data_IF_852795489482
#
_entry.id   IF_852795489482
#
_cell.length_a   1.000
_cell.length_b   1.000
_cell.length_c   1.000
_cell.angle_alpha   90.00
_cell.angle_beta   90.00
_cell.angle_gamma   90.00
#
_symmetry.space_group_name_H-M   'P 1'
#
loop_
_entity.id
_entity.type
_entity.pdbx_description
1 polymer ?
#
# COMPACT_ATOMS: atom_id res chain seq x y z
N UNK A 1 25.23 35.09 -2.04
CA UNK A 1 25.46 34.24 -3.01
C UNK A 1 23.74 33.51 -2.35
N UNK A 2 23.04 33.45 -1.98
CA UNK A 2 21.80 32.98 -1.65
C UNK A 2 20.77 33.88 -2.82
N UNK A 3 20.90 34.56 -3.54
CA UNK A 3 19.47 34.81 -4.27
C UNK A 3 19.41 35.06 -5.36
N UNK A 4 20.23 34.00 -5.77
CA UNK A 4 20.08 33.12 -7.58
C UNK A 4 19.53 31.70 -7.90
N UNK A 5 18.71 31.17 -6.62
CA UNK A 5 17.97 30.12 -7.37
C UNK A 5 16.32 30.25 -6.58
N UNK A 6 16.01 32.05 -7.23
CA UNK A 6 14.76 31.79 -7.12
C UNK A 6 14.08 32.24 -8.88
N UNK A 7 14.29 30.83 -9.66
CA UNK A 7 13.07 30.87 -10.68
C UNK A 7 13.49 29.05 -10.61
N UNK A 8 12.43 28.40 -10.49
CA UNK A 8 11.74 27.07 -11.57
C UNK A 8 10.93 26.40 -10.29
N UNK A 9 10.90 26.17 -9.00
CA UNK A 9 9.61 25.98 -8.03
C UNK A 9 9.23 26.39 -7.21
N UNK A 10 8.40 26.32 -7.19
CA UNK A 10 7.14 27.26 -6.30
C UNK A 10 6.84 26.39 -4.70
N UNK A 11 8.23 26.69 -4.37
CA UNK A 11 8.29 26.03 -3.13
C UNK A 11 7.29 26.87 -1.98
N UNK A 12 6.13 26.41 -1.45
CA UNK A 12 5.48 27.14 -0.38
C UNK A 12 6.17 26.86 0.85
N UNK A 13 6.68 28.18 1.60
CA UNK A 13 7.20 27.69 3.46
C UNK A 13 6.01 27.94 4.13
N UNK A 14 6.18 27.69 4.92
CA UNK A 14 5.33 27.46 6.50
C UNK A 14 6.44 28.10 7.42
N UNK A 15 5.43 28.77 8.67
CA UNK A 15 6.06 29.78 9.34
C UNK A 15 6.18 28.60 11.09
N UNK A 16 6.53 27.66 11.63
CA UNK A 16 5.97 27.07 12.60
C UNK A 16 6.93 28.35 13.98
N UNK A 17 5.56 28.33 15.01
CA UNK A 17 6.37 29.28 16.16
C UNK A 17 6.93 28.51 17.58
N UNK A 18 8.83 28.31 17.06
CA UNK A 18 9.90 28.77 17.76
C UNK A 18 11.21 28.09 17.71
N UNK A 19 11.64 28.23 15.67
CA UNK A 19 12.81 28.19 15.77
C UNK A 19 12.80 29.11 14.42
N UNK A 20 13.33 29.84 13.94
CA UNK A 20 13.86 30.62 12.95
C UNK A 20 14.57 29.41 11.73
N UNK A 21 13.78 28.58 11.23
CA UNK A 21 14.34 27.64 10.45
C UNK A 21 12.75 27.36 9.76
N UNK A 22 13.61 27.50 8.64
CA UNK A 22 12.08 27.46 7.02
C UNK A 22 12.90 26.37 6.27
N UNK A 23 11.41 25.50 6.52
CA UNK A 23 11.00 24.62 5.42
C UNK A 23 11.09 24.73 4.25
N UNK A 24 11.32 24.13 3.77
CA UNK A 24 11.02 24.54 1.60
C UNK A 24 9.89 23.27 1.74
N UNK A 25 8.79 23.78 2.00
CA UNK A 25 7.79 22.46 1.90
C UNK A 25 8.15 21.71 -0.03
N UNK A 26 8.39 20.47 0.04
CA UNK A 26 8.14 19.78 -1.47
C UNK A 26 6.25 20.22 -1.70
N UNK A 27 6.07 20.33 -3.03
CA UNK A 27 4.19 20.14 -3.56
C UNK A 27 4.56 18.24 -3.11
N UNK A 28 3.12 18.39 -1.94
CA UNK A 28 2.24 17.17 -2.05
C UNK A 28 1.76 16.55 -3.39
N UNK A 29 2.39 15.37 -3.33
CA UNK A 29 1.91 14.76 -4.42
C UNK A 29 0.72 14.83 -5.00
N UNK A 30 -0.14 14.84 -6.05
CA UNK A 30 -1.61 13.85 -6.19
C UNK A 30 -1.39 12.83 -6.87
N UNK A 31 -2.50 12.08 -6.85
CA UNK A 31 -2.65 10.63 -7.26
C UNK A 31 -4.07 10.66 -8.36
N UNK A 32 -4.11 9.99 -9.45
CA UNK A 32 -5.42 10.21 -10.41
C UNK A 32 -5.44 8.52 -10.96
N UNK A 33 -6.30 7.70 -10.46
CA UNK A 33 -6.87 6.50 -10.65
C UNK A 33 -7.74 5.98 -12.05
N UNK A 34 -7.41 5.35 -13.04
CA UNK A 34 -8.76 5.17 -13.87
C UNK A 34 -9.17 4.27 -13.31
N UNK A 35 -10.27 3.59 -13.71
CA UNK A 35 -11.40 3.00 -12.94
C UNK A 35 -11.69 1.43 -13.33
N UNK A 36 -11.53 1.24 -14.74
CA UNK A 36 -11.43 -0.31 -15.47
C UNK A 36 -10.04 -0.66 -15.32
N UNK A 37 -9.91 -2.40 -14.53
CA UNK A 37 -8.64 -2.98 -14.53
C UNK A 37 -7.80 -1.99 -13.41
N UNK A 38 -8.12 -1.13 -12.85
CA UNK A 38 -7.45 -0.05 -12.05
C UNK A 38 -7.87 -0.49 -10.64
N UNK A 39 -9.11 0.29 -10.11
CA UNK A 39 -10.30 0.49 -9.08
C UNK A 39 -11.02 -0.66 -9.08
N UNK A 40 -11.88 -1.22 -10.62
CA UNK A 40 -12.53 -2.39 -10.58
C UNK A 40 -11.83 -3.26 -11.14
N UNK A 41 -11.88 -4.63 -10.54
CA UNK A 41 -11.66 -5.74 -11.42
C UNK A 41 -12.86 -6.38 -12.47
N UNK A 42 -12.80 -5.12 -13.78
CA UNK A 42 -13.91 -5.37 -14.71
C UNK A 42 -13.15 -5.93 -15.61
N UNK A 43 -12.04 -6.35 -16.18
CA UNK A 43 -11.24 -7.06 -17.44
C UNK A 43 -12.34 -8.24 -18.03
N UNK A 44 -12.11 -9.13 -16.99
CA UNK A 44 -12.42 -10.49 -17.16
C UNK A 44 -14.11 -9.98 -17.68
N UNK A 45 -15.06 -9.96 -16.96
CA UNK A 45 -16.28 -9.32 -17.31
C UNK A 45 -16.70 -8.51 -18.27
N UNK A 46 -15.96 -7.58 -18.54
CA UNK A 46 -16.16 -6.61 -20.02
C UNK A 46 -15.46 -7.58 -21.40
N UNK A 47 -14.41 -8.58 -21.09
CA UNK A 47 -14.27 -9.64 -22.46
C UNK A 47 -15.47 -10.25 -22.38
N UNK A 48 -16.08 -11.19 -21.29
CA UNK A 48 -17.29 -11.44 -21.62
C UNK A 48 -18.52 -11.26 -22.69
N UNK A 49 -18.40 -10.05 -21.85
CA UNK A 49 -19.43 -9.29 -22.61
C UNK A 49 -19.25 -8.98 -24.04
N UNK A 50 -18.38 -8.50 -24.44
CA UNK A 50 -17.61 -8.05 -25.28
C UNK A 50 -17.40 -9.89 -26.46
N UNK A 51 -17.42 -10.74 -25.90
CA UNK A 51 -17.24 -11.96 -26.53
C UNK A 51 -18.67 -12.25 -26.65
N UNK A 52 -19.74 -12.18 -25.98
CA UNK A 52 -21.42 -12.00 -26.28
C UNK A 52 -21.43 -11.30 -27.38
N UNK A 53 -21.20 -10.23 -27.10
CA UNK A 53 -21.73 -9.48 -28.45
C UNK A 53 -21.41 -9.50 -29.64
N UNK A 54 -20.40 -10.03 -30.21
CA UNK A 54 -19.34 -10.53 -31.57
C UNK A 54 -19.88 -11.83 -32.19
N UNK A 55 -20.63 -12.63 -30.89
CA UNK A 55 -20.69 -13.84 -30.94
C UNK A 55 -22.24 -14.21 -31.42
N UNK A 56 -23.17 -12.49 -30.99
CA UNK A 56 -24.13 -12.19 -31.77
C UNK A 56 -24.39 -11.51 -32.88
N UNK A 57 -22.63 -11.56 -33.74
CA UNK A 57 -23.08 -11.35 -35.18
C UNK A 57 -22.51 -12.45 -35.84
N UNK A 58 -22.36 -13.84 -35.18
CA UNK A 58 -21.55 -14.59 -35.74
C UNK A 58 -20.29 -14.58 -35.80
N UNK A 59 -19.61 -13.56 -35.39
CA UNK A 59 -18.29 -13.32 -35.25
C UNK A 59 -17.37 -13.73 -34.20
N UNK A 60 -16.05 -13.86 -34.21
CA UNK A 60 -15.28 -14.46 -33.05
C UNK A 60 -14.35 -13.49 -32.69
N UNK A 61 -14.67 -13.25 -31.17
CA UNK A 61 -14.25 -12.11 -30.31
C UNK A 61 -12.01 -12.52 -30.29
N UNK A 62 -11.35 -11.77 -29.91
CA UNK A 62 -10.26 -12.23 -29.77
C UNK A 62 -9.66 -11.26 -28.74
N UNK A 63 -8.53 -11.81 -27.83
CA UNK A 63 -8.13 -10.66 -26.71
C UNK A 63 -7.49 -9.29 -27.34
N UNK A 64 -6.80 -10.30 -28.54
CA UNK A 64 -5.87 -8.91 -29.26
C UNK A 64 -6.91 -7.69 -29.33
N UNK A 65 -7.55 -7.97 -30.06
CA UNK A 65 -8.86 -6.91 -30.56
C UNK A 65 -9.31 -6.45 -29.00
N UNK A 66 -9.81 -6.84 -28.31
CA UNK A 66 -10.42 -6.23 -27.25
C UNK A 66 -9.55 -5.34 -26.37
N UNK A 67 -8.31 -6.11 -26.26
CA UNK A 67 -7.34 -5.06 -25.60
C UNK A 67 -7.16 -4.10 -26.27
N UNK A 68 -7.41 -3.64 -27.92
CA UNK A 68 -7.12 -2.46 -28.88
C UNK A 68 -8.38 -1.31 -28.52
N UNK A 69 -9.16 -1.88 -28.03
CA UNK A 69 -10.20 -0.96 -27.62
C UNK A 69 -10.72 -0.29 -26.08
N UNK A 70 -9.46 -0.71 -25.29
CA UNK A 70 -9.45 -0.32 -24.29
C UNK A 70 -9.01 1.08 -23.92
N UNK A 71 -9.95 2.05 -22.94
CA UNK A 71 -10.05 3.17 -22.85
C UNK A 71 -10.45 3.84 -24.01
N UNK A 72 -11.20 3.59 -24.93
CA UNK A 72 -12.24 3.49 -25.84
C UNK A 72 -13.36 4.41 -25.23
N UNK A 73 -14.63 5.09 -25.75
CA UNK A 73 -15.50 5.30 -25.63
C UNK A 73 -16.81 3.78 -26.39
N UNK A 74 -17.64 4.08 -25.89
CA UNK A 74 -18.61 2.34 -26.40
C UNK A 74 -18.99 3.04 -27.76
N UNK A 75 -19.26 4.63 -28.29
CA UNK A 75 -19.74 4.53 -29.12
C UNK A 75 -18.09 4.64 -30.67
N UNK A 76 -16.88 4.68 -30.06
CA UNK A 76 -16.03 4.78 -30.79
C UNK A 76 -15.87 3.16 -30.83
N UNK A 77 -16.30 2.37 -29.62
CA UNK A 77 -15.53 1.14 -29.59
C UNK A 77 -16.63 0.47 -31.23
N UNK A 78 -17.87 0.56 -30.70
CA UNK A 78 -19.26 0.20 -31.74
C UNK A 78 -18.49 0.84 -33.54
N UNK A 79 -17.86 1.75 -33.12
CA UNK A 79 -17.72 2.17 -35.00
C UNK A 79 -16.46 1.21 -35.06
N UNK A 80 -15.49 1.34 -34.43
CA UNK A 80 -14.46 0.35 -34.91
C UNK A 80 -15.06 -1.12 -35.15
N UNK A 81 -15.60 -1.80 -34.32
CA UNK A 81 -15.76 -3.37 -34.65
C UNK A 81 -17.03 -2.91 -36.08
N UNK A 82 -18.38 -2.55 -36.01
CA UNK A 82 -18.51 -2.23 -37.40
C UNK A 82 -17.28 -2.29 -38.53
N UNK A 83 -16.21 -1.74 -38.53
CA UNK A 83 -15.37 -1.47 -39.72
C UNK A 83 -14.69 -2.68 -39.76
N UNK A 84 -14.41 -3.43 -38.71
CA UNK A 84 -13.63 -4.85 -38.24
C UNK A 84 -14.02 -5.52 -39.09
N UNK A 85 -15.55 -6.04 -38.38
CA UNK A 85 -16.13 -7.64 -38.85
C UNK A 85 -17.12 -6.78 -40.16
N UNK A 86 -17.11 -5.88 -40.51
CA UNK A 86 -17.45 -5.77 -41.88
C UNK A 86 -19.23 -5.91 -41.38
N UNK A 87 -19.75 -5.20 -40.24
CA UNK A 87 -21.25 -5.79 -39.99
C UNK A 87 -22.69 -4.92 -40.92
N UNK A 88 -23.54 -5.65 -40.89
CA UNK A 88 -24.36 -4.96 -41.82
C UNK A 88 -25.71 -4.34 -40.65
N UNK A 89 -24.95 -4.05 -39.84
CA UNK A 89 -25.95 -2.91 -39.00
C UNK A 89 -24.97 -1.69 -38.31
N UNK A 90 -25.79 -0.52 -38.04
CA UNK A 90 -25.10 0.93 -37.90
C UNK A 90 -24.18 0.87 -36.24
N UNK A 91 -23.45 1.85 -35.87
CA UNK A 91 -22.46 1.90 -35.14
C UNK A 91 -23.54 2.18 -34.05
N UNK A 92 -24.42 3.00 -34.24
CA UNK A 92 -25.00 3.44 -32.95
C UNK A 92 -25.92 2.30 -32.54
N UNK A 93 -26.47 1.13 -33.36
CA UNK A 93 -27.18 -0.06 -32.70
C UNK A 93 -25.67 -1.04 -31.79
N UNK A 94 -25.61 -1.09 -32.72
CA UNK A 94 -24.17 -2.20 -32.23
C UNK A 94 -23.66 -1.54 -30.37
N UNK A 95 -23.61 0.29 -30.75
CA UNK A 95 -23.39 0.85 -29.33
C UNK A 95 -24.27 0.99 -28.58
N UNK A 96 -25.66 0.83 -28.64
CA UNK A 96 -26.87 0.59 -28.13
C UNK A 96 -27.11 -1.07 -26.82
N UNK A 97 -27.00 -1.42 -27.81
CA UNK A 97 -26.88 -3.14 -27.71
C UNK A 97 -25.36 -3.39 -26.70
N UNK A 98 -24.43 -2.84 -27.01
CA UNK A 98 -23.31 -3.32 -26.09
C UNK A 98 -23.30 -2.65 -24.50
N UNK A 99 -24.24 -0.97 -24.73
CA UNK A 99 -24.54 -0.59 -23.16
C UNK A 99 -25.60 -1.05 -22.79
N UNK A 100 -26.25 -1.74 -23.13
CA UNK A 100 -27.53 -2.74 -22.27
C UNK A 100 -26.49 -3.94 -21.85
N UNK A 101 -25.86 -4.67 -22.79
CA UNK A 101 -24.84 -5.77 -22.35
C UNK A 101 -24.20 -5.34 -21.04
N UNK A 102 -23.23 -4.28 -20.88
CA UNK A 102 -22.59 -3.53 -19.71
C UNK A 102 -23.00 -2.83 -18.71
N UNK A 103 -24.41 -2.37 -19.16
CA UNK A 103 -24.97 -1.80 -17.70
C UNK A 103 -25.60 -2.56 -16.21
N UNK A 104 -25.36 -3.45 -16.24
CA UNK A 104 -25.21 -4.19 -15.38
C UNK A 104 -24.21 -5.11 -14.30
N UNK A 105 -22.66 -4.99 -15.24
CA UNK A 105 -21.53 -5.13 -15.23
C UNK A 105 -21.48 -4.27 -13.72
N UNK A 106 -21.40 -3.40 -13.26
CA UNK A 106 -21.17 -2.48 -12.33
C UNK A 106 -21.37 -3.48 -11.16
N UNK A 107 -22.51 -3.83 -11.31
CA UNK A 107 -23.11 -4.81 -10.03
C UNK A 107 -22.95 -6.34 -9.87
N UNK A 108 -21.92 -6.33 -10.71
CA UNK A 108 -21.28 -7.87 -10.43
C UNK A 108 -19.67 -7.79 -10.04
N UNK A 109 -19.17 -6.52 -10.75
CA UNK A 109 -17.88 -5.97 -10.29
C UNK A 109 -17.14 -5.97 -8.49
N UNK A 110 -16.13 -7.22 -8.77
CA UNK A 110 -15.42 -6.56 -7.17
C UNK A 110 -14.12 -5.61 -7.42
N UNK A 111 -14.00 -4.98 -6.49
CA UNK A 111 -12.70 -3.86 -6.37
C UNK A 111 -11.24 -4.80 -6.81
N UNK A 112 -10.49 -4.20 -7.60
CA UNK A 112 -9.27 -4.60 -7.51
C UNK A 112 -8.54 -5.50 -6.48
N UNK A 113 -7.56 -6.31 -6.53
CA UNK A 113 -6.86 -6.27 -5.03
C UNK A 113 -6.13 -5.27 -4.23
N UNK A 114 -6.21 -5.15 -3.21
CA UNK A 114 -5.50 -3.93 -2.64
C UNK A 114 -5.99 -2.31 -2.86
N UNK A 115 -6.95 -2.40 -4.00
CA UNK A 115 -7.52 -1.00 -4.11
C UNK A 115 -8.22 -0.36 -2.73
N UNK A 116 -8.70 -0.86 -2.17
CA UNK A 116 -9.36 0.19 -0.99
C UNK A 116 -8.41 -0.15 0.36
N UNK A 117 -6.87 -0.47 0.45
CA UNK A 117 -5.62 -0.66 1.38
C UNK A 117 -4.87 0.61 0.63
N UNK A 118 -4.99 0.71 -0.51
CA UNK A 118 -4.28 1.82 -1.32
C UNK A 118 -4.85 3.31 -0.58
N UNK A 119 -6.55 3.47 -1.60
CA UNK A 119 -6.70 4.32 -0.82
C UNK A 119 -7.17 5.00 0.51
N UNK A 120 -6.95 4.35 1.85
CA UNK A 120 -7.08 4.42 2.75
C UNK A 120 -5.72 4.95 3.36
N UNK A 121 -4.60 4.41 2.40
CA UNK A 121 -3.36 4.35 2.63
C UNK A 121 -3.19 5.75 2.55
N UNK A 122 -3.81 6.58 0.95
CA UNK A 122 -3.12 7.60 0.31
C UNK A 122 -3.93 8.44 1.04
N UNK A 123 -5.55 8.33 1.98
CA UNK A 123 -6.23 9.27 2.83
C UNK A 123 -5.76 9.59 3.78
N UNK A 124 -4.97 8.76 4.46
CA UNK A 124 -3.88 8.48 6.03
C UNK A 124 -2.42 9.19 6.02
N UNK A 125 -2.22 9.39 4.64
CA UNK A 125 -0.88 10.07 3.87
C UNK A 125 -1.36 11.59 3.71
N UNK A 126 -2.90 11.88 3.32
CA UNK A 126 -3.52 13.27 3.43
C UNK A 126 -2.82 13.27 1.70
N UNK A 127 -3.07 12.26 1.04
CA UNK A 127 -2.95 12.43 -0.21
C UNK A 127 -3.99 13.07 -1.17
N UNK A 128 -4.13 13.96 -1.97
CA UNK A 128 -5.38 14.25 -3.28
C UNK A 128 -5.38 13.11 -4.17
N UNK A 129 -6.76 12.49 -4.17
CA UNK A 129 -6.84 11.57 -4.95
C UNK A 129 -7.94 11.76 -6.11
N UNK A 130 -7.65 11.53 -7.24
CA UNK A 130 -9.07 11.47 -7.82
C UNK A 130 -9.46 10.51 -9.25
N UNK A 131 -10.49 10.24 -9.55
CA UNK A 131 -10.57 9.28 -10.60
C UNK A 131 -11.26 9.81 -11.54
N UNK A 132 -10.02 9.05 -12.84
CA UNK A 132 -10.64 9.61 -14.01
C UNK A 132 -10.65 8.57 -14.81
N UNK A 133 -11.82 8.14 -15.67
CA UNK A 133 -12.26 7.16 -16.65
C UNK A 133 -13.03 7.67 -17.89
N UNK A 134 -13.07 6.69 -18.96
CA UNK A 134 -13.62 7.28 -20.14
C UNK A 134 -15.26 6.75 -20.01
N UNK A 135 -15.65 5.99 -18.90
CA UNK A 135 -16.78 5.04 -18.70
C UNK A 135 -17.68 6.67 -18.27
N UNK A 136 -19.04 6.24 -18.39
CA UNK A 136 -20.14 7.31 -18.28
C UNK A 136 -20.37 7.33 -16.54
N UNK A 137 -20.62 8.42 -16.10
CA UNK A 137 -21.44 8.49 -14.52
C UNK A 137 -22.20 7.24 -14.03
N UNK A 138 -22.98 7.24 -14.95
CA UNK A 138 -24.11 6.04 -14.39
C UNK A 138 -23.63 4.33 -14.82
N UNK A 139 -22.96 4.16 -15.25
CA UNK A 139 -21.79 2.91 -15.43
C UNK A 139 -21.14 2.77 -13.53
N UNK A 140 -20.04 3.61 -13.49
CA UNK A 140 -19.16 3.58 -12.49
C UNK A 140 -19.87 3.93 -11.06
N UNK A 141 -20.56 4.85 -11.17
CA UNK A 141 -21.66 5.69 -9.80
C UNK A 141 -22.13 4.23 -8.86
N UNK A 142 -22.49 3.36 -9.20
CA UNK A 142 -23.60 2.31 -8.49
C UNK A 142 -22.08 1.89 -7.23
N UNK A 143 -21.20 1.37 -8.17
CA UNK A 143 -20.03 0.49 -8.06
C UNK A 143 -19.42 1.64 -6.76
N UNK A 144 -19.09 2.68 -7.45
CA UNK A 144 -18.24 3.65 -5.50
C UNK A 144 -19.67 3.68 -4.59
N UNK A 145 -20.51 3.88 -4.86
CA UNK A 145 -21.15 3.98 -3.97
C UNK A 145 -21.55 2.64 -3.00
N UNK A 146 -21.95 1.45 -3.37
CA UNK A 146 -21.97 0.39 -3.18
C UNK A 146 -20.58 -0.18 -2.35
N UNK A 147 -19.40 0.24 -2.64
CA UNK A 147 -18.69 0.02 -2.16
C UNK A 147 -17.68 1.01 -1.07
N UNK A 148 -18.23 2.28 -1.34
CA UNK A 148 -17.98 3.44 0.18
C UNK A 148 -16.88 3.83 -0.30
N UNK A 149 -16.18 4.27 -1.54
CA UNK A 149 -15.34 4.73 -1.87
C UNK A 149 -15.15 5.86 -2.43
N UNK A 150 -16.31 6.59 -2.71
CA UNK A 150 -16.65 8.07 -3.48
C UNK A 150 -15.66 9.18 -2.97
N UNK A 151 -15.92 8.95 -1.25
CA UNK A 151 -15.19 10.01 -0.29
C UNK A 151 -13.96 9.89 -0.18
N UNK A 152 -13.40 8.86 -1.01
CA UNK A 152 -11.78 9.26 -1.20
C UNK A 152 -11.12 10.18 -2.36
N UNK A 153 -12.40 10.23 -3.51
CA UNK A 153 -11.71 11.31 -4.64
C UNK A 153 -11.93 12.32 -4.22
N UNK A 154 -11.09 13.43 -4.30
CA UNK A 154 -11.21 14.87 -4.41
C UNK A 154 -11.95 15.47 -5.43
N UNK A 155 -11.56 14.80 -6.52
CA UNK A 155 -12.43 15.19 -7.92
C UNK A 155 -12.59 13.81 -8.71
N UNK A 156 -13.67 13.49 -9.04
CA UNK A 156 -14.33 12.31 -10.31
C UNK A 156 -14.68 12.89 -11.57
N UNK A 157 -13.92 12.39 -12.71
CA UNK A 157 -14.07 12.85 -13.97
C UNK A 157 -14.56 11.41 -15.09
N UNK A 158 -15.43 12.00 -15.54
CA UNK A 158 -16.08 10.86 -16.43
C UNK A 158 -15.45 11.15 -17.81
N UNK A 159 -15.95 10.07 -18.92
CA UNK A 159 -15.80 10.41 -20.01
C UNK A 159 -16.86 11.33 -20.64
N UNK A 160 -18.11 11.75 -20.24
CA UNK A 160 -19.33 12.90 -20.16
C UNK A 160 -18.48 13.88 -20.28
N UNK A 161 -17.22 14.53 -19.15
CA UNK A 161 -16.66 15.56 -18.66
C UNK A 161 -15.91 16.11 -19.84
N UNK A 162 -15.38 15.07 -21.13
CA UNK A 162 -14.50 15.49 -21.70
C UNK A 162 -14.85 14.66 -23.23
N UNK A 163 -14.90 16.18 -23.85
CA UNK A 163 -15.29 16.04 -25.71
C UNK A 163 -14.12 14.57 -26.52
N UNK A 164 -12.89 14.42 -26.18
CA UNK A 164 -11.79 13.71 -26.90
C UNK A 164 -11.70 12.28 -26.09
N UNK A 165 -12.04 11.32 -25.98
CA UNK A 165 -11.09 10.29 -25.26
C UNK A 165 -9.62 10.28 -24.96
N UNK A 166 -9.55 9.43 -24.36
CA UNK A 166 -7.81 8.60 -24.29
C UNK A 166 -7.70 7.67 -25.58
N UNK A 167 -6.82 8.46 -26.60
CA UNK A 167 -5.35 9.32 -25.54
C UNK A 167 -5.23 10.25 -25.48
N UNK A 168 -6.00 11.11 -26.21
CA UNK A 168 -6.15 12.45 -26.04
C UNK A 168 -6.07 13.05 -24.10
N UNK A 169 -5.18 13.83 -23.66
CA UNK A 169 -4.63 14.78 -22.13
C UNK A 169 -5.83 14.60 -21.31
N UNK A 170 -7.11 14.93 -22.19
CA UNK A 170 -7.98 16.22 -21.88
C UNK A 170 -8.52 16.03 -20.12
N UNK A 171 -8.62 13.82 -20.72
CA UNK A 171 -9.25 13.39 -19.06
C UNK A 171 -8.44 14.08 -17.39
N UNK A 172 -6.88 13.75 -18.26
CA UNK A 172 -6.21 13.76 -17.03
C UNK A 172 -5.85 15.06 -16.92
N UNK A 173 -5.45 15.93 -17.76
CA UNK A 173 -5.61 17.60 -17.70
C UNK A 173 -7.01 18.13 -16.83
N UNK A 174 -7.57 17.56 -17.18
CA UNK A 174 -8.79 17.64 -15.96
C UNK A 174 -8.86 17.34 -14.63
N UNK A 175 -8.69 16.38 -14.47
CA UNK A 175 -8.23 15.87 -13.10
C UNK A 175 -7.18 16.11 -12.66
N UNK A 176 -6.14 16.88 -13.18
CA UNK A 176 -4.90 17.71 -12.44
C UNK A 176 -5.40 19.13 -12.01
N UNK A 177 -5.88 19.55 -13.06
CA UNK A 177 -7.09 20.87 -12.63
C UNK A 177 -7.49 20.93 -11.61
N UNK A 178 -8.48 20.09 -11.60
CA UNK A 178 -9.49 19.75 -10.19
C UNK A 178 -8.48 19.56 -8.79
N UNK A 179 -7.48 18.52 -8.85
CA UNK A 179 -6.97 18.26 -7.59
C UNK A 179 -5.87 19.56 -7.08
N UNK A 180 -5.66 19.97 -7.89
CA UNK A 180 -4.75 21.20 -7.52
C UNK A 180 -3.14 21.30 -7.06
N UNK A 181 -2.50 20.04 -7.45
CA UNK A 181 -1.45 19.14 -7.38
C UNK A 181 -0.33 19.47 -8.05
N UNK A 182 0.66 19.93 -8.27
CA UNK A 182 1.97 20.15 -9.34
C UNK A 182 2.65 18.73 -9.67
N UNK A 183 2.67 18.11 -9.05
CA UNK A 183 3.59 16.38 -8.76
C UNK A 183 2.00 15.25 -8.78
N UNK A 184 2.09 15.04 -10.39
CA UNK A 184 0.56 14.21 -10.05
C UNK A 184 1.22 12.68 -10.92
N UNK A 185 0.96 11.50 -10.41
CA UNK A 185 0.89 10.08 -10.52
C UNK A 185 -0.55 9.82 -10.91
N UNK A 186 -0.54 9.12 -12.45
CA UNK A 186 -1.65 8.51 -12.99
C UNK A 186 -1.40 7.31 -12.88
N UNK A 187 -2.21 6.33 -12.49
CA UNK A 187 -2.28 4.66 -12.19
C UNK A 187 -3.48 3.90 -13.31
N UNK A 188 -2.86 3.46 -14.96
CA UNK A 188 -3.29 3.52 -15.65
C UNK A 188 -2.73 1.77 -16.38
N UNK A 189 -4.01 0.89 -16.48
CA UNK A 189 -3.64 -0.53 -17.12
C UNK A 189 -3.58 -0.46 -18.30
N UNK A 190 -4.09 0.30 -19.47
CA UNK A 190 -4.00 0.40 -21.40
C UNK A 190 -3.54 1.56 -21.34
N UNK A 191 -3.08 1.06 -22.48
CA UNK A 191 -1.96 2.17 -23.24
C UNK A 191 -2.33 3.28 -23.66
N UNK A 192 -3.62 3.45 -23.71
CA UNK A 192 -4.32 5.07 -24.57
C UNK A 192 -4.44 5.88 -22.78
N UNK A 193 -4.43 5.10 -21.88
CA UNK A 193 -4.54 6.32 -20.74
C UNK A 193 -2.51 5.79 -20.67
N UNK A 194 -2.06 5.70 -20.54
CA UNK A 194 -0.41 5.98 -20.36
C UNK A 194 0.02 7.12 -21.70
N UNK A 195 -0.29 6.45 -22.41
CA UNK A 195 -0.11 8.34 -24.00
C UNK A 195 -0.97 9.30 -23.10
N UNK A 196 -2.26 9.27 -22.66
CA UNK A 196 -3.04 10.12 -22.31
C UNK A 196 -2.51 10.83 -21.36
N UNK A 197 -2.22 10.14 -20.26
CA UNK A 197 -1.51 10.47 -18.70
C UNK A 197 0.00 11.29 -18.98
N UNK A 198 1.13 10.75 -19.96
CA UNK A 198 1.90 11.40 -20.33
C UNK A 198 1.67 13.11 -21.19
N UNK A 199 1.02 12.96 -21.53
CA UNK A 199 0.45 13.93 -22.98
C UNK A 199 -0.25 14.75 -21.74
N UNK A 200 -0.18 14.52 -20.72
CA UNK A 200 -0.91 15.40 -19.51
C UNK A 200 -0.22 15.87 -18.92
N UNK A 201 1.14 15.55 -18.79
CA UNK A 201 2.58 16.33 -18.04
C UNK A 201 2.15 15.65 -16.80
N UNK A 202 1.92 14.20 -16.25
CA UNK A 202 1.64 13.32 -15.66
C UNK A 202 2.67 12.43 -15.65
N UNK A 203 2.97 11.76 -14.21
CA UNK A 203 3.80 10.90 -13.93
C UNK A 203 3.00 9.50 -14.58
N UNK A 204 3.09 8.61 -15.52
CA UNK A 204 2.49 7.58 -15.37
C UNK A 204 3.19 6.40 -14.68
N UNK A 205 2.01 5.39 -14.21
CA UNK A 205 2.46 4.24 -13.64
C UNK A 205 2.01 3.26 -14.40
N UNK A 206 2.21 1.87 -15.11
CA UNK A 206 1.54 0.80 -15.32
C UNK A 206 0.99 -0.33 -14.48
N UNK A 207 -0.14 -0.19 -13.98
CA UNK A 207 -0.68 -1.43 -13.13
C UNK A 207 -0.60 -2.71 -14.15
N UNK A 208 0.18 -3.33 -14.11
CA UNK A 208 0.19 -4.91 -14.46
C UNK A 208 -0.76 -5.71 -14.53
N UNK A 209 -1.56 -5.93 -15.83
CA UNK A 209 -2.52 -7.01 -15.42
C UNK A 209 -2.44 -8.03 -17.00
N UNK A 210 -3.30 -9.13 -16.39
CA UNK A 210 -3.04 -10.49 -17.75
C UNK A 210 -3.69 -10.05 -19.01
N UNK A 211 -4.25 -9.05 -19.53
CA UNK A 211 -5.22 -8.70 -20.16
C UNK A 211 -4.31 -7.70 -21.30
N UNK A 212 -3.29 -6.88 -21.35
CA UNK A 212 -2.42 -6.29 -21.77
C UNK A 212 -1.04 -6.57 -21.60
N UNK A 213 -0.58 -6.89 -22.93
CA UNK A 213 0.99 -7.25 -22.85
C UNK A 213 1.53 -6.49 -23.91
N UNK A 214 3.07 -6.31 -23.60
CA UNK A 214 3.82 -5.44 -24.70
C UNK A 214 4.11 -3.79 -24.26
N UNK A 215 4.28 -3.05 -25.22
CA UNK A 215 4.80 -1.79 -25.75
C UNK A 215 3.95 -0.71 -24.50
N UNK A 216 2.51 -0.54 -24.11
CA UNK A 216 2.09 -0.24 -23.43
C UNK A 216 3.28 0.10 -22.04
N UNK A 217 3.52 -0.61 -21.68
CA UNK A 217 4.50 -1.14 -20.61
C UNK A 217 5.69 -0.22 -20.28
N UNK A 218 6.18 -0.09 -21.77
CA UNK A 218 7.29 0.47 -22.21
C UNK A 218 7.28 1.97 -22.21
N UNK A 219 5.87 2.55 -22.44
CA UNK A 219 5.94 3.56 -22.89
C UNK A 219 5.51 4.55 -20.94
N UNK A 220 5.36 3.55 -20.08
CA UNK A 220 5.18 4.04 -18.63
C UNK A 220 6.52 4.60 -18.06
N UNK A 221 6.13 5.59 -17.80
CA UNK A 221 7.43 6.02 -16.34
C UNK A 221 8.05 4.76 -15.50
N UNK A 222 6.96 4.24 -14.81
CA UNK A 222 7.24 2.84 -14.05
C UNK A 222 5.93 1.99 -14.28
N UNK A 223 6.44 0.98 -13.61
CA UNK A 223 5.47 -0.04 -13.66
C UNK A 223 5.24 -0.54 -11.93
N UNK A 224 4.13 -1.15 -11.79
CA UNK A 224 3.10 -1.69 -10.78
C UNK A 224 2.91 -2.63 -10.84
N UNK A 225 3.04 -3.69 -9.62
CA UNK A 225 2.73 -4.91 -10.18
C UNK A 225 1.35 -5.51 -9.26
N UNK A 226 1.14 -4.39 -7.91
CA UNK A 226 -0.12 -4.36 -7.25
C UNK A 226 -0.35 -3.10 -6.78
N UNK A 227 -1.47 -2.51 -6.69
CA UNK A 227 -1.69 -1.06 -5.65
C UNK A 227 -1.22 -0.88 -4.16
N UNK A 228 -1.39 -2.12 -3.65
CA UNK A 228 -0.41 -1.63 -2.32
C UNK A 228 0.96 -1.07 -2.38
N UNK A 229 1.46 -1.49 -3.54
CA UNK A 229 3.44 -0.82 -3.79
C UNK A 229 3.30 0.74 -4.03
N UNK A 230 2.12 1.13 -4.76
CA UNK A 230 1.98 2.36 -4.53
C UNK A 230 2.36 3.53 -3.58
N UNK A 231 1.94 3.30 -2.78
CA UNK A 231 2.44 4.40 -1.39
C UNK A 231 4.02 4.22 -1.11
N UNK A 232 4.43 3.25 -1.48
CA UNK A 232 6.18 3.31 -1.32
C UNK A 232 6.83 3.56 -2.40
N UNK A 233 6.13 3.59 -3.39
CA UNK A 233 6.90 4.24 -4.46
C UNK A 233 6.60 5.72 -4.40
N UNK A 234 5.60 6.16 -3.79
CA UNK A 234 5.51 7.66 -3.65
C UNK A 234 6.23 8.01 -2.66
N UNK A 235 6.69 7.62 -1.91
CA UNK A 235 7.51 7.67 -0.43
C UNK A 235 9.21 7.48 -0.70
N UNK A 236 9.07 7.17 -1.65
CA UNK A 236 10.89 6.99 -1.78
C UNK A 236 11.53 5.71 -1.49
N UNK A 237 10.30 5.05 -1.03
CA UNK A 237 10.50 3.49 -0.11
C UNK A 237 11.12 2.81 -1.23
N UNK A 238 12.66 2.75 -1.41
CA UNK A 238 13.33 1.20 -1.93
C UNK A 238 12.95 -0.11 -1.21
N UNK A 239 11.57 -0.55 -0.89
CA UNK A 239 11.94 -1.55 -0.52
C UNK A 239 11.34 -2.73 -1.65
N UNK A 240 12.14 -3.83 -1.77
CA UNK A 240 12.30 -4.87 -2.17
C UNK A 240 12.23 -5.85 -0.89
N UNK A 241 12.46 -5.17 0.10
CA UNK A 241 12.47 -6.20 1.19
C UNK A 241 10.97 -6.47 2.32
N UNK A 242 10.63 -5.01 1.96
CA UNK A 242 9.21 -4.73 2.97
C UNK A 242 8.04 -4.60 2.11
N UNK A 243 6.61 -4.53 2.53
CA UNK A 243 5.55 -4.00 2.06
C UNK A 243 4.97 -3.38 2.86
N UNK A 244 4.66 -1.96 2.50
CA UNK A 244 3.55 -1.08 3.10
C UNK A 244 1.80 -2.19 2.86
N UNK A 245 1.28 -2.67 3.99
CA UNK A 245 0.60 -3.94 3.43
C UNK A 245 -0.89 -2.31 4.11
N UNK A 246 -1.28 -1.20 4.53
CA UNK A 246 -2.07 -0.76 5.31
C UNK A 246 -1.50 0.43 6.04
N UNK A 247 -1.68 1.64 6.21
CA UNK A 247 -1.86 2.62 7.25
C UNK A 247 -3.52 2.90 7.71
N UNK A 248 -3.41 2.59 9.03
CA UNK A 248 -4.49 3.34 9.74
C UNK A 248 -4.29 3.44 11.31
N UNK A 249 -4.84 4.06 11.62
CA UNK A 249 -5.33 4.64 13.32
C UNK A 249 -5.81 3.89 14.27
N UNK A 250 -6.51 2.60 13.20
CA UNK A 250 -7.31 2.16 14.46
C UNK A 250 -7.51 0.24 13.71
N UNK A 251 -6.67 -0.07 14.66
CA UNK A 251 -6.00 -1.73 14.12
C UNK A 251 -6.91 -2.30 15.10
N UNK A 252 -7.29 -3.95 14.85
CA UNK A 252 -8.13 -4.80 15.40
C UNK A 252 -7.89 -5.92 15.19
N UNK A 253 -7.38 -6.90 16.32
CA UNK A 253 -7.21 -8.49 15.97
C UNK A 253 -8.00 -9.49 15.97
N UNK A 254 -8.69 -10.11 15.35
CA UNK A 254 -9.41 -11.23 15.57
C UNK A 254 -8.70 -12.75 15.43
N UNK A 255 -9.18 -13.45 16.60
CA UNK A 255 -8.40 -14.66 16.73
C UNK A 255 -10.21 -15.52 15.80
N UNK A 256 -9.62 -16.43 14.45
CA UNK A 256 -10.45 -17.28 14.11
C UNK A 256 -10.13 -18.65 14.30
N UNK A 257 -11.34 -19.12 14.50
CA UNK A 257 -11.15 -20.75 15.06
C UNK A 257 -11.48 -21.79 13.68
N UNK A 258 -10.65 -21.13 12.53
CA UNK A 258 -10.84 -22.44 11.34
C UNK A 258 -8.90 -22.66 11.14
N UNK A 259 -8.56 -23.89 11.01
CA UNK A 259 -7.37 -24.34 10.64
C UNK A 259 -7.30 -23.92 9.64
N UNK A 260 -5.90 -22.68 9.38
CA UNK A 260 -4.86 -22.88 8.40
C UNK A 260 -3.85 -24.38 8.62
N UNK A 261 -3.85 -25.12 7.99
CA UNK A 261 -2.85 -25.80 8.08
C UNK A 261 -1.69 -25.41 7.85
N UNK A 262 -0.72 -25.05 8.30
CA UNK A 262 0.71 -24.28 7.48
C UNK A 262 1.19 -25.78 6.47
N UNK A 263 1.28 -25.49 4.93
CA UNK A 263 1.94 -26.12 4.32
C UNK A 263 2.92 -26.77 4.61
N UNK A 264 3.65 -26.24 5.62
CA UNK A 264 5.33 -26.57 5.68
C UNK A 264 5.04 -27.62 6.51
N UNK A 265 4.66 -28.98 6.12
CA UNK A 265 5.87 -29.87 6.61
C UNK A 265 7.20 -29.99 6.21
N UNK A 266 7.95 -29.71 7.57
CA UNK A 266 9.35 -29.14 7.13
C UNK A 266 9.68 -30.88 7.86
N UNK A 267 10.30 -31.30 6.36
CA UNK A 267 11.13 -32.72 7.06
C UNK A 267 11.43 -32.81 7.92
N UNK A 268 11.91 -33.66 9.15
CA UNK A 268 12.73 -33.89 10.18
C UNK A 268 12.66 -32.52 10.61
N UNK A 269 11.46 -32.24 10.83
CA UNK A 269 11.07 -30.69 12.42
C UNK A 269 11.68 -31.04 13.50
N UNK A 270 11.31 -31.90 13.89
CA UNK A 270 12.14 -32.31 15.51
C UNK A 270 13.35 -32.47 15.61
N UNK A 271 14.32 -33.39 14.94
CA UNK A 271 15.47 -33.57 14.65
C UNK A 271 16.47 -32.06 14.64
N UNK A 272 15.72 -31.03 13.92
CA UNK A 272 16.23 -29.65 13.75
C UNK A 272 16.16 -28.76 14.66
N UNK A 273 14.66 -28.94 15.48
CA UNK A 273 14.38 -28.79 16.35
C UNK A 273 15.20 -28.73 18.01
N UNK A 274 15.56 -30.17 17.85
CA UNK A 274 16.26 -30.23 18.73
C UNK A 274 18.26 -29.89 18.51
N UNK A 275 18.42 -29.80 17.45
CA UNK A 275 19.54 -28.50 17.33
C UNK A 275 19.45 -27.92 17.62
N UNK A 276 18.66 -26.92 17.55
CA UNK A 276 18.65 -25.79 17.25
C UNK A 276 18.44 -25.19 18.76
N UNK A 277 17.90 -26.42 19.74
CA UNK A 277 17.81 -26.08 21.00
C UNK A 277 19.35 -26.43 21.58
N UNK A 278 20.33 -27.24 20.80
CA UNK A 278 21.29 -27.19 21.36
C UNK A 278 22.52 -26.03 20.98
N UNK A 279 22.33 -25.13 19.88
CA UNK A 279 22.84 -24.14 19.50
C UNK A 279 22.25 -23.08 20.97
N UNK A 280 21.10 -22.99 20.73
CA UNK A 280 20.42 -21.82 21.83
C UNK A 280 19.48 -22.01 22.57
N UNK A 281 19.71 -22.52 23.95
CA UNK A 281 19.32 -23.22 25.23
C UNK A 281 18.27 -22.12 25.75
N UNK A 282 18.22 -20.97 25.06
CA UNK A 282 16.65 -20.16 25.38
C UNK A 282 15.32 -19.98 24.74
N UNK A 283 16.28 -21.11 23.14
CA UNK A 283 14.46 -20.98 22.67
C UNK A 283 13.08 -21.68 23.30
N UNK A 284 12.45 -21.33 23.37
CA UNK A 284 10.86 -21.61 23.83
C UNK A 284 10.00 -21.89 22.59
N UNK A 285 8.65 -22.99 23.08
CA UNK A 285 7.60 -22.95 22.12
C UNK A 285 6.23 -22.88 22.61
N UNK A 286 6.21 -21.35 22.58
CA UNK A 286 5.26 -21.04 22.59
C UNK A 286 4.00 -20.73 21.72
N UNK A 287 2.67 -20.36 21.68
CA UNK A 287 1.68 -20.12 20.72
C UNK A 287 1.45 -18.66 20.36
N UNK A 288 2.24 -18.36 19.15
CA UNK A 288 2.20 -17.40 18.31
C UNK A 288 0.75 -17.15 17.59
N UNK A 289 0.57 -15.72 17.59
CA UNK A 289 -0.32 -14.95 16.17
C UNK A 289 0.30 -15.67 14.93
N UNK A 290 -0.63 -16.09 13.71
CA UNK A 290 0.00 -16.14 12.81
C UNK A 290 -1.15 -15.59 12.29
N UNK A 291 -0.86 -14.84 11.03
CA UNK A 291 -1.38 -13.82 10.03
C UNK A 291 -2.11 -15.09 9.46
N UNK A 292 -3.66 -14.17 8.81
CA UNK A 292 -4.10 -14.84 7.79
C UNK A 292 -4.37 -14.69 6.51
N UNK A 293 -5.71 -13.02 7.11
CA UNK A 293 -6.20 -12.30 6.18
C UNK A 293 -6.15 -10.62 7.31
N UNK A 294 -6.71 -10.14 6.17
CA UNK A 294 -6.92 -8.54 7.09
C UNK A 294 -8.13 -8.47 5.62
N UNK A 295 -8.72 -7.07 6.36
CA UNK A 295 -9.69 -6.56 5.78
C UNK A 295 -10.56 -5.15 6.16
N UNK A 296 -11.22 -4.52 5.83
CA UNK A 296 -11.44 -3.32 6.27
C UNK A 296 -13.16 -3.18 7.04
N UNK A 297 -13.37 -2.70 8.22
CA UNK A 297 -14.58 -2.01 8.40
C UNK A 297 -14.95 -0.89 8.92
N UNK A 298 -15.14 -0.54 7.60
CA UNK A 298 -15.65 1.19 7.79
C UNK A 298 -13.81 1.56 7.54
N UNK A 299 -12.87 2.63 9.04
CA UNK A 299 -11.47 3.05 8.78
C UNK A 299 -11.42 2.31 9.80
N UNK A 300 -11.81 0.82 10.07
CA UNK A 300 -10.94 -0.29 10.98
C UNK A 300 -10.41 -0.80 10.34
N UNK A 301 -9.01 -1.14 10.35
CA UNK A 301 -8.22 -2.50 9.50
C UNK A 301 -8.46 -3.55 10.90
N UNK A 302 -9.26 -4.76 10.33
CA UNK A 302 -9.58 -6.09 10.97
C UNK A 302 -8.27 -6.72 10.25
N UNK A 303 -7.44 -7.48 11.17
CA UNK A 303 -6.68 -8.27 10.87
C UNK A 303 -7.29 -9.99 11.67
N UNK A 304 -7.08 -11.18 10.73
CA UNK A 304 -7.35 -12.27 11.25
C UNK A 304 -6.45 -13.10 11.97
N UNK A 305 -5.84 -13.29 12.78
CA UNK A 305 -5.19 -14.64 13.03
C UNK A 305 -5.74 -15.83 13.39
N UNK A 306 -4.67 -16.57 13.35
CA UNK A 306 -4.99 -18.38 13.98
C UNK A 306 -3.75 -18.26 14.67
N UNK A 307 -3.93 -19.73 15.34
CA UNK A 307 -2.48 -20.19 16.60
C UNK A 307 -1.90 -20.83 15.01
N UNK A 308 -0.43 -20.68 16.04
CA UNK A 308 0.83 -21.12 15.18
C UNK A 308 1.74 -21.47 16.41
N UNK A 309 2.46 -22.28 15.80
CA UNK A 309 4.06 -22.32 17.40
C UNK A 309 4.49 -21.91 16.64
N UNK A 310 6.09 -21.53 17.80
CA UNK A 310 6.80 -20.51 17.89
C UNK A 310 7.94 -21.46 17.05
N UNK A 311 8.19 -22.39 17.14
CA UNK A 311 9.17 -23.92 16.74
C UNK A 311 8.77 -24.05 14.76
N UNK A 312 7.88 -23.39 14.62
CA UNK A 312 7.38 -23.90 13.28
C UNK A 312 7.74 -23.00 12.19
N UNK A 313 7.21 -21.68 12.84
CA UNK A 313 7.94 -19.99 12.45
C UNK A 313 9.74 -20.23 12.41
N UNK A 314 10.23 -20.22 13.80
CA UNK A 314 11.78 -20.51 13.87
C UNK A 314 12.07 -21.90 12.84
N UNK A 315 12.02 -22.62 12.64
CA UNK A 315 12.40 -23.68 11.53
C UNK A 315 12.03 -22.94 10.08
N UNK A 316 10.95 -22.85 9.89
CA UNK A 316 10.32 -22.16 8.28
C UNK A 316 11.37 -20.89 8.13
N UNK A 317 11.17 -20.25 8.88
CA UNK A 317 12.71 -19.06 8.84
C UNK A 317 13.88 -19.46 8.46
N UNK A 318 14.67 -20.34 9.18
CA UNK A 318 15.65 -21.28 8.94
C UNK A 318 16.04 -21.86 7.70
N UNK A 319 15.34 -22.47 7.23
CA UNK A 319 15.01 -22.93 5.90
C UNK A 319 14.74 -22.12 4.72
N UNK A 320 14.27 -20.57 5.04
CA UNK A 320 14.48 -19.61 3.99
C UNK A 320 12.66 -19.83 2.83
N UNK A 321 11.81 -20.36 4.45
CA UNK A 321 10.39 -20.31 3.65
C UNK A 321 9.75 -19.54 4.61
N UNK A 322 9.09 -18.70 4.26
CA UNK A 322 8.37 -17.41 4.61
C UNK A 322 7.11 -18.16 5.40
N UNK A 323 6.89 -17.64 6.80
CA UNK A 323 6.13 -17.91 7.56
C UNK A 323 5.22 -16.60 8.10
N UNK A 324 3.77 -16.76 7.96
CA UNK A 324 3.42 -15.72 8.39
C UNK A 324 3.00 -15.27 9.98
N UNK A 325 4.09 -15.06 10.49
CA UNK A 325 3.72 -14.42 11.89
C UNK A 325 3.38 -13.02 11.69
N UNK A 326 2.44 -12.63 13.42
CA UNK A 326 2.06 -11.51 13.57
C UNK A 326 3.24 -11.07 14.97
N UNK A 327 3.67 -10.10 14.41
CA UNK A 327 4.20 -8.73 15.17
C UNK A 327 4.03 -7.69 15.83
N UNK A 328 4.82 -7.48 16.25
CA UNK A 328 4.48 -5.54 16.92
C UNK A 328 5.62 -4.72 17.06
N UNK A 329 5.62 -3.65 16.35
CA UNK A 329 7.20 -2.45 16.41
C UNK A 329 6.38 -1.39 16.27
N UNK A 330 7.26 -1.08 17.39
CA UNK A 330 7.05 0.63 17.90
C UNK A 330 8.07 1.32 17.53
N UNK A 331 7.00 2.53 17.87
CA UNK A 331 8.26 3.90 17.95
C UNK A 331 8.07 4.45 18.95
N UNK A 332 8.92 4.49 19.93
CA UNK A 332 8.85 5.48 21.12
C UNK A 332 9.50 6.80 20.93
N UNK A 333 8.62 7.75 21.64
CA UNK A 333 8.70 9.16 20.70
C UNK A 333 8.87 9.76 23.08
N UNK A 334 9.54 11.02 22.94
CA UNK A 334 9.20 11.91 23.84
C UNK A 334 8.18 13.01 23.55
N UNK A 335 8.27 14.09 24.68
CA UNK A 335 8.09 14.88 23.66
C UNK A 335 8.41 16.21 23.13
N UNK A 336 9.62 16.17 22.38
CA UNK A 336 10.02 16.73 21.42
C UNK A 336 9.77 15.78 19.88
N UNK A 337 9.25 15.95 18.73
CA UNK A 337 7.99 15.67 18.13
C UNK A 337 8.96 15.16 17.20
N UNK A 338 10.69 15.38 16.84
CA UNK A 338 11.16 14.50 16.03
C UNK A 338 11.98 13.33 16.74
N UNK A 339 12.15 13.66 18.00
CA UNK A 339 13.09 12.59 18.82
C UNK A 339 11.83 11.41 18.84
N UNK A 340 13.25 10.30 18.52
CA UNK A 340 12.32 8.30 18.52
C UNK A 340 14.15 8.05 19.18
N UNK A 341 13.63 6.80 19.93
CA UNK A 341 14.31 5.73 20.20
C UNK A 341 14.81 4.78 19.88
N UNK A 342 16.02 4.21 19.56
CA UNK A 342 16.48 3.28 18.21
C UNK A 342 17.60 2.62 19.17
N UNK A 343 17.56 1.14 18.85
CA UNK A 343 18.33 0.47 19.41
C UNK A 343 19.35 -0.14 18.76
N UNK A 344 19.93 -0.45 19.11
CA UNK A 344 21.27 -1.80 18.45
C UNK A 344 21.27 -3.09 18.49
N UNK A 345 20.67 -4.06 18.26
CA UNK A 345 20.45 -5.09 18.39
C UNK A 345 21.83 -6.05 18.86
N UNK A 346 21.64 -6.57 19.49
CA UNK A 346 22.80 -7.85 20.50
C UNK A 346 23.35 -8.48 19.02
N UNK A 347 24.48 -8.64 19.27
CA UNK A 347 24.90 -9.75 18.40
C UNK A 347 24.39 -11.33 18.58
N UNK A 348 24.08 -11.52 19.81
CA UNK A 348 23.71 -12.84 19.68
C UNK A 348 22.13 -13.09 19.91
N UNK A 349 21.16 -11.61 18.53
CA UNK A 349 19.66 -11.93 18.62
C UNK A 349 19.87 -12.46 17.21
N UNK A 350 18.82 -13.41 17.01
CA UNK A 350 18.69 -14.27 15.78
C UNK A 350 18.30 -13.63 14.53
N UNK A 351 17.80 -12.35 14.85
CA UNK A 351 17.55 -11.84 13.94
C UNK A 351 18.35 -10.05 13.71
N UNK A 352 19.12 -10.33 12.70
CA UNK A 352 19.67 -8.51 12.53
C UNK A 352 20.65 -8.56 13.23
N UNK A 353 21.79 -9.21 13.69
CA UNK A 353 22.70 -9.19 14.86
C UNK A 353 23.77 -8.27 14.43
N UNK A 354 23.48 -7.07 15.43
CA UNK A 354 24.57 -5.34 15.30
C UNK A 354 23.79 -4.19 14.84
N UNK A 355 22.49 -4.89 14.03
CA UNK A 355 21.63 -3.41 13.22
C UNK A 355 21.08 -2.82 13.72
N UNK A 356 20.78 -1.51 13.76
CA UNK A 356 19.77 -0.53 14.39
C UNK A 356 17.93 -0.89 14.07
N UNK A 357 17.58 -0.70 15.66
CA UNK A 357 15.65 -0.92 15.11
C UNK A 357 15.22 0.04 15.44
N UNK A 358 13.96 0.44 15.40
CA UNK A 358 13.00 0.95 16.28
C UNK A 358 12.68 0.13 17.51
N UNK A 359 12.56 0.75 18.53
CA UNK A 359 12.29 0.41 19.96
C UNK A 359 10.55 0.64 20.53
N UNK A 360 9.90 0.06 21.11
CA UNK A 360 10.29 -1.39 21.32
C UNK A 360 9.54 -2.43 19.80
N UNK A 361 10.38 -4.15 19.81
CA UNK A 361 9.87 -4.66 18.77
C UNK A 361 9.04 -6.14 19.49
N UNK A 362 8.50 -6.95 19.03
CA UNK A 362 8.68 -8.08 19.44
C UNK A 362 7.03 -9.21 18.45
N UNK A 363 6.60 -10.06 19.51
CA UNK A 363 5.51 -10.97 18.79
C UNK A 363 4.75 -10.78 19.62
N UNK A 364 2.93 -11.22 18.90
CA UNK A 364 1.91 -11.06 19.33
C UNK A 364 1.37 -12.26 19.58
N UNK A 365 1.24 -12.73 21.28
CA UNK A 365 0.96 -14.12 21.68
C UNK A 365 -0.65 -14.08 21.18
N UNK A 366 -1.32 -15.36 20.90
CA UNK A 366 -2.31 -15.44 20.00
C UNK A 366 -3.16 -15.81 21.06
N UNK A 367 -2.90 -16.41 22.42
CA UNK A 367 -4.09 -16.32 23.62
C UNK A 367 -4.42 -15.20 24.62
N UNK A 368 -3.61 -14.68 23.78
CA UNK A 368 -3.79 -12.46 24.10
C UNK A 368 -3.54 -11.78 23.22
N UNK A 369 -4.37 -11.77 22.21
CA UNK A 369 -3.82 -11.29 21.12
C UNK A 369 -4.01 -10.14 21.00
N UNK A 370 -4.04 -9.08 22.19
CA UNK A 370 -3.89 -7.19 22.12
C UNK A 370 -2.53 -6.84 21.47
N UNK A 371 -2.53 -6.28 20.70
CA UNK A 371 -1.11 -5.58 19.89
C UNK A 371 -0.69 -4.25 20.83
N UNK A 372 -1.69 -3.80 21.52
CA UNK A 372 -1.32 -2.95 22.15
C UNK A 372 -0.68 -3.00 24.07
N UNK A 373 -0.79 -4.42 24.47
CA UNK A 373 -0.49 -5.05 25.57
C UNK A 373 0.52 -5.79 25.40
N UNK A 374 0.73 -6.39 23.72
CA UNK A 374 1.99 -6.72 23.92
C UNK A 374 3.09 -5.73 23.19
N UNK A 375 3.00 -4.49 22.70
CA UNK A 375 4.19 -3.71 22.62
C UNK A 375 4.76 -2.68 23.79
N UNK A 376 3.45 -2.95 24.91
CA UNK A 376 3.62 -2.03 25.97
C UNK A 376 4.57 -3.02 27.11
N UNK A 377 4.47 -4.24 26.82
CA UNK A 377 5.01 -5.48 27.68
C UNK A 377 6.77 -5.28 26.71
N UNK A 378 6.88 -5.62 25.59
CA UNK A 378 8.23 -5.51 25.15
C UNK A 378 8.99 -4.15 25.34
N UNK A 379 7.95 -2.59 25.59
CA UNK A 379 8.68 -1.81 26.13
C UNK A 379 9.54 -2.11 27.34
N UNK A 380 8.82 -2.81 28.21
CA UNK A 380 9.43 -2.72 29.76
C UNK A 380 10.14 -3.93 29.71
N UNK A 381 9.86 -5.00 29.24
CA UNK A 381 11.30 -5.72 28.71
C UNK A 381 12.81 -5.71 28.53
N UNK A 382 12.48 -4.96 27.21
CA UNK A 382 13.43 -4.52 25.96
C UNK A 382 13.86 -2.78 27.00
N UNK A 383 13.47 -2.39 27.72
CA UNK A 383 14.17 -1.00 28.16
C UNK A 383 13.73 -0.67 29.74
N UNK A 384 13.97 0.26 30.30
CA UNK A 384 13.66 0.68 31.69
C UNK A 384 12.41 1.45 31.59
N UNK A 385 11.66 1.17 30.97
CA UNK A 385 10.47 2.13 30.72
C UNK A 385 9.55 1.60 31.94
N UNK A 386 8.55 2.47 32.68
CA UNK A 386 7.74 1.81 33.45
C UNK A 386 6.20 1.90 32.67
N UNK A 387 5.28 1.16 33.06
CA UNK A 387 3.77 1.07 32.39
C UNK A 387 3.53 2.86 32.38
N UNK A 388 3.40 3.20 33.79
CA UNK A 388 2.39 4.30 33.65
C UNK A 388 3.40 5.46 32.87
N UNK A 389 4.64 5.64 32.58
CA UNK A 389 5.16 6.46 31.93
C UNK A 389 4.95 6.44 30.30
N UNK A 390 4.45 5.43 29.69
CA UNK A 390 3.34 5.05 28.67
C UNK A 390 2.27 6.04 28.69
N UNK A 391 2.30 6.72 28.33
CA UNK A 391 0.87 7.96 28.08
C UNK A 391 -0.28 7.36 27.12
N UNK A 392 0.34 7.08 26.02
CA UNK A 392 -0.04 7.07 24.88
C UNK A 392 0.33 5.98 23.84
N UNK A 393 -0.52 5.11 23.05
CA UNK A 393 0.32 4.39 21.90
C UNK A 393 -1.00 4.31 21.05
N UNK A 394 -0.33 4.07 19.71
CA UNK A 394 -1.38 4.69 18.65
C UNK A 394 -0.73 3.69 17.37
N UNK A 395 -2.14 2.97 17.00
CA UNK A 395 -1.56 2.15 15.23
C UNK A 395 -1.57 3.07 14.43
N UNK A 396 -0.37 3.08 13.59
CA UNK A 396 0.39 3.46 11.72
C UNK A 396 -0.26 2.41 10.85
N UNK A 397 0.32 1.31 11.29
CA UNK A 397 -0.11 0.53 9.99
C UNK A 397 0.31 -1.20 10.03
N UNK A 398 -0.16 -1.88 9.65
CA UNK A 398 0.46 -3.02 8.94
C UNK A 398 1.79 -3.03 7.95
N UNK A 399 2.28 -3.96 7.88
CA UNK A 399 3.93 -3.80 7.39
C UNK A 399 4.74 -5.63 7.27
N UNK A 400 4.73 -5.58 5.91
CA UNK A 400 5.05 -7.26 5.61
C UNK A 400 6.51 -7.09 5.29
N UNK A 401 7.24 -7.56 6.62
CA UNK A 401 9.37 -8.15 6.06
C UNK A 401 8.96 -9.46 5.16
N UNK A 402 9.17 -9.01 3.71
CA UNK A 402 8.88 -9.93 3.13
C UNK A 402 10.27 -11.19 2.76
N UNK A 403 11.46 -10.97 3.47
CA UNK A 403 12.33 -11.73 3.69
C UNK A 403 12.15 -12.85 4.43
N UNK A 404 11.40 -12.75 5.83
CA UNK A 404 10.95 -13.63 6.78
C UNK A 404 9.56 -14.03 6.48
N UNK A 405 8.67 -13.07 6.14
CA UNK A 405 6.96 -13.23 6.05
C UNK A 405 6.62 -12.66 7.62
N UNK A 406 7.29 -12.36 8.40
CA UNK A 406 6.30 -11.20 9.24
C UNK A 406 5.92 -10.41 9.05
N UNK A 407 4.76 -10.31 9.51
CA UNK A 407 3.64 -8.81 9.37
C UNK A 407 3.41 -8.53 10.42
N UNK A 408 3.96 -6.63 10.84
CA UNK A 408 4.30 -5.81 11.84
C UNK A 408 2.70 -4.95 12.03
N UNK A 409 2.65 -5.07 13.27
CA UNK A 409 1.72 -4.07 13.63
C UNK A 409 1.91 -2.87 13.77
N UNK A 410 2.59 -1.75 13.26
CA UNK A 410 3.67 -0.38 13.64
C UNK A 410 2.52 0.52 14.41
N UNK A 411 3.08 1.05 15.30
CA UNK A 411 2.88 1.57 16.35
C UNK A 411 3.49 2.90 16.83
N UNK A 412 3.00 3.93 17.71
CA UNK A 412 3.87 4.68 18.00
C UNK A 412 3.70 4.73 19.53
N UNK A 413 4.51 4.72 20.41
CA UNK A 413 4.56 5.30 22.05
C UNK A 413 5.14 6.16 22.66
N UNK A 414 4.22 7.07 23.37
CA UNK A 414 4.61 8.66 23.82
C UNK A 414 4.93 8.20 25.55
N UNK A 415 6.39 8.93 26.18
CA UNK A 415 6.50 8.85 26.95
C UNK A 415 6.97 10.24 27.24
N UNK A 416 7.93 10.55 28.70
CA UNK A 416 8.16 11.93 29.16
C UNK A 416 9.56 11.85 28.77
N UNK A 417 10.21 11.34 28.97
CA UNK A 417 11.70 11.42 28.69
C UNK A 417 12.69 10.23 27.93
N UNK A 418 12.60 10.14 26.60
CA UNK A 418 13.51 8.71 26.21
C UNK A 418 15.14 9.01 27.30
N UNK A 419 15.62 10.00 27.02
CA UNK A 419 17.06 10.38 27.25
C UNK A 419 17.63 9.84 28.80
N UNK A 420 16.59 8.73 29.40
CA UNK A 420 16.57 8.15 30.72
C UNK A 420 16.82 6.43 30.31
N UNK A 421 15.93 6.26 29.32
CA UNK A 421 15.53 4.80 28.80
C UNK A 421 17.00 4.03 29.12
N UNK A 422 17.51 3.09 29.73
CA UNK A 422 18.36 1.57 28.93
C UNK A 422 18.13 0.75 28.99
N UNK A 423 19.22 0.20 28.07
CA UNK A 423 18.96 -0.85 26.92
C UNK A 423 18.62 -2.04 28.07
N UNK A 424 18.15 -2.77 27.74
CA UNK A 424 17.47 -4.40 28.42
C UNK A 424 17.73 -5.54 27.61
N UNK A 425 17.98 -6.57 28.28
CA UNK A 425 17.99 -7.87 27.29
C UNK A 425 18.95 -8.10 25.93
N UNK A 426 17.42 -8.01 24.77
CA UNK A 426 17.99 -7.07 23.12
C UNK A 426 19.09 -6.22 22.74
N UNK A 427 18.99 -5.29 23.44
CA UNK A 427 19.51 -4.03 23.17
C UNK A 427 21.30 -4.17 23.65
N UNK A 428 22.26 -3.87 23.10
CA UNK A 428 23.54 -3.61 23.79
C UNK A 428 23.26 -2.34 24.15
N UNK A 429 22.70 -1.76 23.37
CA UNK A 429 22.47 -0.02 23.81
C UNK A 429 21.42 0.69 22.88
N UNK A 430 21.01 1.59 23.58
CA UNK A 430 20.04 2.43 23.05
C UNK A 430 20.42 3.98 23.16
N UNK A 431 19.79 4.23 21.51
CA UNK A 431 20.26 6.35 21.86
C UNK A 431 19.00 7.15 21.32
N UNK A 432 18.86 7.90 21.71
CA UNK A 432 17.61 9.25 21.28
C UNK A 432 18.63 9.88 20.51
N UNK A 433 17.32 9.52 18.32
CA UNK A 433 17.66 10.53 17.69
C UNK A 433 17.00 11.36 17.59
N UNK A 434 17.25 12.23 16.49
CA UNK A 434 16.26 13.48 15.70
C UNK A 434 15.93 12.37 14.43
N UNK A 435 14.50 12.27 14.34
CA UNK A 435 14.17 11.37 13.21
C UNK A 435 14.59 12.08 11.57
N UNK A 436 14.62 13.60 11.58
CA UNK A 436 14.46 14.63 10.52
C UNK A 436 16.02 14.88 10.22
N UNK A 437 17.25 14.05 11.28
CA UNK A 437 18.68 14.30 10.91
C UNK A 437 19.22 13.29 10.34
N UNK A 438 20.25 13.84 9.06
CA UNK A 438 21.13 13.25 8.44
C UNK A 438 22.21 12.12 9.20
N UNK A 439 22.16 12.17 10.73
CA UNK A 439 23.20 11.03 11.61
C UNK A 439 22.48 9.73 11.82
N UNK A 440 21.54 9.46 11.14
CA UNK A 440 20.36 8.45 11.86
C UNK A 440 21.52 6.88 10.86
N UNK A 441 22.34 6.28 11.83
CA UNK A 441 23.23 5.17 11.95
C UNK A 441 22.79 4.26 10.67
N UNK A 442 24.25 3.52 9.75
CA UNK A 442 24.15 3.05 9.05
C UNK A 442 23.79 1.25 9.39
N UNK A 443 23.18 0.67 8.22
CA UNK A 443 22.69 -0.49 8.85
C UNK A 443 21.49 -1.35 9.82
N UNK A 444 20.55 -0.82 9.25
CA UNK A 444 19.17 -1.27 10.21
C UNK A 444 18.06 -2.06 9.30
N UNK A 445 17.56 -2.74 10.52
CA UNK A 445 16.28 -3.93 10.34
C UNK A 445 15.78 -3.17 9.04
N UNK A 446 15.17 -4.25 8.13
CA UNK A 446 14.82 -3.07 6.89
C UNK A 446 13.25 -2.53 7.20
N UNK A 447 12.49 -3.39 8.02
CA UNK A 447 11.35 -2.65 8.63
C UNK A 447 11.32 -1.27 9.40
N UNK A 448 12.62 -1.23 10.09
CA UNK A 448 12.36 0.34 10.71
C UNK A 448 12.61 1.30 9.94
N UNK A 449 13.49 0.75 9.37
CA UNK A 449 14.09 1.76 7.51
C UNK A 449 13.11 2.45 7.10
N UNK A 450 11.80 0.96 6.84
CA UNK A 450 10.37 1.62 5.95
C UNK A 450 9.59 2.23 6.89
N UNK A 451 9.93 2.00 8.34
CA UNK A 451 9.17 2.61 9.22
C UNK A 451 9.73 4.82 9.04
N UNK A 452 11.19 4.35 9.26
CA UNK A 452 11.20 5.90 9.51
C UNK A 452 10.74 6.93 8.21
N UNK A 453 11.38 6.06 7.03
CA UNK A 453 10.82 6.98 6.13
C UNK A 453 9.19 7.43 6.06
N UNK A 454 8.30 6.43 6.31
CA UNK A 454 6.67 7.06 6.51
C UNK A 454 6.79 8.09 7.79
N UNK A 455 7.37 7.71 8.74
CA UNK A 455 7.68 9.04 9.36
C UNK A 455 7.96 10.50 9.05
N UNK A 456 9.38 10.63 8.45
CA UNK A 456 9.83 11.20 7.77
C UNK A 456 8.89 11.96 6.82
N UNK A 457 8.01 11.30 6.01
CA UNK A 457 7.16 11.78 5.62
C UNK A 457 5.91 12.11 5.95
N UNK A 458 5.66 11.82 6.95
CA UNK A 458 4.43 12.32 7.91
C UNK A 458 5.08 13.41 8.18
N UNK A 459 6.39 13.83 8.71
CA UNK A 459 6.34 14.94 9.61
C UNK A 459 7.00 15.89 8.44
N UNK A 460 7.61 15.84 7.39
CA UNK A 460 7.90 16.93 6.25
C UNK A 460 6.47 17.77 5.58
N UNK A 461 5.31 16.68 5.85
CA UNK A 461 4.16 17.03 5.35
C UNK A 461 2.79 17.35 6.73
N UNK A 462 3.62 17.65 7.76
CA UNK A 462 2.76 18.20 8.63
C UNK A 462 1.75 17.31 9.32
N UNK A 463 1.76 15.66 9.11
CA UNK A 463 1.01 15.04 9.40
C UNK A 463 0.57 14.12 11.10
#
# INVERSE_FOLDING_TARGET
MVLEIMDKTRCSFSRERNNDIWYAMTPRPGVIFDFDGVIADSLPLLYQKYEELLAGYDKTATRAEFSSLNGAKVSEIAARLVAAHKLNVSAEDVAERFKEAIAKVPQQLTMTKGALDTLHTLRFLNIPIALATASSKDYFSPFLHRNGIEQYFSAIISGDDVKVAKPAPDIYQLAISRLQTEDNWVIEDARAGIISANLAGAKSLWLSNPWESGEAETLAQETLERLPSLAPRILGLEVTAIELVALSKQIRIRPIEQPYIPTLVIKDSEDLWQQSLQENPNLFDSTISVYHSHFWEEDVLVINVQPGRYRDFYLARKAGNPFPALGVNGVMRDTHPDSILIGKRSVTCTEYPGAWETVPAGGIPYDSPDWQAAIIQEAIEETTVQEENIKQVEAVGLFLDKHHGVYDVVCTLKTDDLSKLKAREEYQHLETVNIMSSQIPEQWVPLSNAVLKVFQWMNQYGL
#
